data_IF_043911790352
#
_entry.id   IF_043911790352
#
_cell.length_a   1.000
_cell.length_b   1.000
_cell.length_c   1.000
_cell.angle_alpha   90.00
_cell.angle_beta   90.00
_cell.angle_gamma   90.00
#
_symmetry.space_group_name_H-M   'P 1'
#
loop_
_entity.id
_entity.type
_entity.pdbx_description
1 polymer ?
#
# COMPACT_ATOMS: atom_id res chain seq x y z
N UNK A 1 -28.80 -67.68 -29.17
CA UNK A 1 -27.60 -66.45 -29.13
C UNK A 1 -28.88 -65.38 -28.68
N UNK A 2 -28.65 -64.38 -27.57
CA UNK A 2 -27.25 -64.93 -26.40
C UNK A 2 -28.04 -64.97 -24.98
N UNK A 3 -27.01 -65.91 -24.17
CA UNK A 3 -27.54 -65.91 -23.09
C UNK A 3 -27.63 -65.36 -22.19
N UNK A 4 -28.20 -65.25 -20.94
CA UNK A 4 -28.46 -65.26 -19.43
C UNK A 4 -27.19 -64.68 -19.22
N UNK A 5 -28.28 -63.39 -18.03
CA UNK A 5 -27.08 -62.59 -17.08
C UNK A 5 -26.52 -63.79 -16.03
N UNK A 6 -25.63 -63.31 -15.25
CA UNK A 6 -24.81 -63.76 -14.44
C UNK A 6 -24.86 -62.66 -13.00
N UNK A 7 -25.22 -62.63 -11.69
CA UNK A 7 -24.98 -62.21 -10.55
C UNK A 7 -23.82 -62.02 -10.01
N UNK A 8 -23.91 -61.49 -9.12
CA UNK A 8 -22.32 -60.42 -8.34
C UNK A 8 -20.96 -61.24 -8.05
N UNK A 9 -20.21 -60.92 -7.88
CA UNK A 9 -18.85 -61.09 -7.24
C UNK A 9 -18.76 -59.56 -6.63
N UNK A 10 -18.40 -59.60 -5.62
CA UNK A 10 -17.52 -58.73 -4.34
C UNK A 10 -15.80 -59.78 -4.50
N UNK A 11 -15.27 -59.15 -4.42
CA UNK A 11 -14.17 -58.98 -3.56
C UNK A 11 -13.34 -57.67 -2.83
N UNK A 12 -14.10 -57.76 -1.31
CA UNK A 12 -12.90 -57.16 -0.22
C UNK A 12 -12.14 -56.37 -0.43
N UNK A 13 -11.72 -55.51 0.14
CA UNK A 13 -10.46 -54.42 0.97
C UNK A 13 -11.02 -52.65 0.67
N UNK A 14 -11.97 -51.93 1.95
CA UNK A 14 -11.44 -52.44 3.38
C UNK A 14 -10.67 -51.43 4.02
N UNK A 15 -11.86 -50.23 4.05
CA UNK A 15 -10.97 -49.06 5.14
C UNK A 15 -12.53 -48.53 5.65
N UNK A 16 -13.25 -48.19 6.73
CA UNK A 16 -13.62 -47.34 7.40
C UNK A 16 -14.72 -46.44 6.97
N UNK A 17 -15.68 -46.97 7.79
CA UNK A 17 -16.66 -45.73 8.19
C UNK A 17 -16.60 -44.28 8.77
N UNK A 18 -17.25 -43.53 8.35
CA UNK A 18 -17.09 -42.69 9.37
C UNK A 18 -18.36 -41.40 8.71
N UNK A 19 -19.43 -41.70 9.50
CA UNK A 19 -20.95 -41.04 9.48
C UNK A 19 -20.85 -39.74 10.24
N UNK A 20 -22.23 -38.46 9.75
CA UNK A 20 -21.97 -37.61 9.06
C UNK A 20 -22.13 -36.71 10.24
N UNK A 21 -21.90 -35.39 9.77
CA UNK A 21 -21.75 -34.31 10.23
C UNK A 21 -20.25 -33.49 11.23
N UNK A 22 -20.16 -32.21 10.89
CA UNK A 22 -20.02 -31.06 11.35
C UNK A 22 -19.17 -30.18 10.70
N UNK A 23 -20.26 -28.85 10.35
CA UNK A 23 -19.58 -27.89 9.66
C UNK A 23 -18.90 -27.02 11.18
N UNK A 24 -17.68 -25.94 10.31
CA UNK A 24 -16.75 -25.36 11.34
C UNK A 24 -17.86 -24.39 11.36
N UNK A 25 -18.50 -24.31 12.68
CA UNK A 25 -18.93 -22.59 12.90
C UNK A 25 -18.32 -21.61 13.16
N UNK A 26 -18.44 -21.01 11.81
CA UNK A 26 -17.33 -19.50 12.47
C UNK A 26 -18.32 -18.83 13.51
N UNK A 27 -17.88 -18.44 14.59
CA UNK A 27 -18.49 -17.15 15.73
C UNK A 27 -18.80 -18.43 16.85
N UNK A 28 -17.61 -18.08 17.51
CA UNK A 28 -17.70 -18.58 18.86
C UNK A 28 -15.87 -18.08 19.27
N UNK A 29 -16.02 -16.23 20.22
CA UNK A 29 -15.10 -15.74 20.59
C UNK A 29 -15.16 -15.49 22.21
N UNK A 30 -14.11 -16.49 22.75
CA UNK A 30 -13.75 -16.84 24.51
C UNK A 30 -13.44 -15.73 24.73
N UNK A 31 -14.48 -15.10 25.70
CA UNK A 31 -14.10 -13.92 26.75
C UNK A 31 -13.48 -13.81 27.59
N UNK A 32 -11.81 -13.00 27.16
CA UNK A 32 -11.11 -12.92 28.13
C UNK A 32 -9.35 -12.48 27.61
N UNK A 33 -9.13 -11.77 26.13
CA UNK A 33 -8.28 -11.06 26.03
C UNK A 33 -8.26 -9.71 25.49
N UNK A 34 -8.20 -8.53 26.70
CA UNK A 34 -8.17 -7.27 26.35
C UNK A 34 -6.73 -6.84 25.49
N UNK A 35 -6.57 -6.24 24.68
CA UNK A 35 -5.30 -5.64 24.37
C UNK A 35 -4.34 -4.60 24.93
N UNK A 36 -3.81 -5.29 25.76
CA UNK A 36 -2.81 -3.73 26.69
C UNK A 36 -2.02 -3.11 25.65
N UNK A 37 -2.88 -1.54 25.50
CA UNK A 37 -1.43 -0.74 24.86
C UNK A 37 -1.65 0.03 25.97
N UNK A 38 0.20 0.27 25.85
CA UNK A 38 0.77 1.17 26.52
C UNK A 38 1.58 0.11 27.76
N UNK A 39 3.33 0.12 26.93
CA UNK A 39 3.95 -0.13 28.53
C UNK A 39 6.03 0.04 27.08
N UNK A 40 6.12 1.21 27.44
CA UNK A 40 7.38 2.25 26.84
C UNK A 40 8.07 0.77 28.05
N UNK A 41 9.14 0.56 26.71
CA UNK A 41 9.88 -0.09 27.61
C UNK A 41 11.55 0.70 27.21
N UNK A 42 12.49 0.65 28.62
CA UNK A 42 13.86 1.53 28.61
C UNK A 42 14.60 1.37 27.45
N UNK A 43 15.53 2.34 27.29
CA UNK A 43 16.34 2.37 25.93
C UNK A 43 17.67 1.71 26.60
N UNK A 44 17.45 0.29 25.29
CA UNK A 44 18.79 -0.40 25.59
C UNK A 44 19.99 0.18 24.70
N UNK A 45 21.13 -0.14 25.36
CA UNK A 45 22.73 0.35 25.17
C UNK A 45 22.71 -0.51 23.84
N UNK A 46 23.58 0.22 22.60
CA UNK A 46 23.97 -0.78 21.56
C UNK A 46 24.83 -1.49 21.81
N UNK A 47 24.87 -2.59 21.71
CA UNK A 47 25.95 -4.01 21.53
C UNK A 47 26.53 -3.97 20.16
N UNK A 48 27.99 -3.24 20.61
CA UNK A 48 28.91 -3.04 19.30
C UNK A 48 28.94 -4.31 18.66
N UNK A 49 28.85 -3.67 17.14
CA UNK A 49 29.22 -4.52 15.80
C UNK A 49 30.42 -5.59 16.02
N UNK A 50 29.83 -6.69 15.90
CA UNK A 50 30.90 -7.82 15.55
C UNK A 50 31.32 -7.65 14.29
N UNK A 51 32.20 -7.05 13.84
CA UNK A 51 32.88 -6.88 12.40
C UNK A 51 33.63 -8.26 12.18
N UNK A 52 33.59 -9.22 11.24
CA UNK A 52 34.06 -10.22 10.57
C UNK A 52 35.88 -9.77 10.60
N UNK A 53 36.55 -10.04 11.56
CA UNK A 53 38.20 -10.11 11.68
C UNK A 53 38.72 -10.69 10.44
N UNK A 54 39.15 -9.94 9.59
CA UNK A 54 40.46 -10.44 8.87
C UNK A 54 41.79 -10.78 9.61
N UNK A 55 41.77 -11.78 9.51
CA UNK A 55 43.64 -11.89 10.16
C UNK A 55 45.03 -11.56 9.53
N UNK A 56 45.27 -10.59 9.83
CA UNK A 56 46.43 -9.65 9.65
C UNK A 56 47.28 -10.12 10.55
N UNK A 57 48.39 -10.77 10.07
CA UNK A 57 49.53 -11.40 10.86
C UNK A 57 50.61 -10.16 11.60
N UNK A 58 50.91 -9.24 11.86
CA UNK A 58 51.49 -8.79 12.68
C UNK A 58 50.75 -7.36 13.41
N UNK A 59 50.00 -7.76 14.34
CA UNK A 59 49.48 -6.66 15.24
C UNK A 59 50.73 -7.15 16.86
N UNK A 60 50.84 -6.51 17.61
CA UNK A 60 51.33 -7.03 19.40
C UNK A 60 50.47 -7.15 20.00
N UNK A 61 50.89 -8.39 21.22
CA UNK A 61 49.92 -8.43 21.76
C UNK A 61 49.56 -7.26 23.09
N UNK A 62 48.70 -6.85 23.50
CA UNK A 62 47.92 -6.53 24.37
C UNK A 62 48.53 -7.23 25.63
N UNK A 63 48.91 -6.76 27.01
CA UNK A 63 48.99 -7.69 27.94
C UNK A 63 48.19 -7.71 29.38
N UNK A 64 46.92 -6.83 28.84
CA UNK A 64 46.23 -6.78 29.96
C UNK A 64 44.33 -7.04 30.14
N UNK A 65 44.42 -8.32 29.44
CA UNK A 65 42.76 -8.59 29.51
C UNK A 65 43.07 -9.80 31.00
N UNK A 66 42.59 -8.70 32.07
CA UNK A 66 42.57 -9.37 33.29
C UNK A 66 41.07 -10.50 33.40
N UNK A 67 41.44 -11.67 33.66
CA UNK A 67 40.39 -12.91 34.02
C UNK A 67 39.56 -12.55 35.01
N UNK A 68 38.39 -12.60 34.63
CA UNK A 68 37.37 -12.27 35.81
C UNK A 68 37.01 -14.06 35.91
N UNK A 69 37.24 -14.34 37.26
CA UNK A 69 37.03 -15.25 37.74
C UNK A 69 35.77 -16.42 37.82
N UNK A 70 34.67 -15.03 38.27
CA UNK A 70 33.12 -15.56 38.94
C UNK A 70 31.94 -15.11 38.09
N UNK A 71 32.40 -15.63 36.57
CA UNK A 71 31.42 -15.96 35.75
C UNK A 71 31.05 -17.73 35.83
N UNK A 72 30.69 -18.01 37.40
CA UNK A 72 30.69 -19.64 36.78
C UNK A 72 28.90 -19.70 37.95
N UNK A 73 27.74 -20.34 36.90
CA UNK A 73 26.86 -20.83 37.35
C UNK A 73 25.24 -19.89 37.48
N UNK A 74 25.20 -19.59 35.91
CA UNK A 74 23.52 -19.02 35.69
C UNK A 74 23.00 -20.63 34.65
N UNK A 75 21.83 -21.32 35.47
CA UNK A 75 21.30 -22.17 35.22
C UNK A 75 20.49 -22.22 33.54
N UNK A 76 21.11 -22.78 32.69
CA UNK A 76 20.77 -22.59 31.25
C UNK A 76 19.33 -22.28 30.77
N UNK A 77 18.71 -21.23 31.06
CA UNK A 77 17.09 -21.05 30.81
C UNK A 77 17.12 -21.57 29.62
N UNK A 78 16.54 -22.54 28.61
CA UNK A 78 15.96 -22.88 27.06
C UNK A 78 15.53 -21.45 26.90
N UNK A 79 16.04 -20.71 25.89
CA UNK A 79 15.87 -19.54 25.03
C UNK A 79 15.01 -19.64 24.12
N UNK A 80 13.66 -19.55 24.33
CA UNK A 80 13.04 -19.76 23.42
C UNK A 80 13.22 -19.75 22.18
N UNK A 81 13.82 -20.25 20.99
CA UNK A 81 13.97 -19.81 19.44
C UNK A 81 13.59 -18.58 18.97
N UNK A 82 14.45 -18.01 19.11
CA UNK A 82 13.98 -16.44 18.44
C UNK A 82 13.12 -17.06 17.14
N UNK A 83 11.99 -16.18 16.68
CA UNK A 83 11.27 -16.54 15.45
C UNK A 83 11.97 -16.23 13.98
N UNK A 84 12.47 -17.18 13.34
CA UNK A 84 13.29 -17.28 12.31
C UNK A 84 12.75 -16.44 11.40
N UNK A 85 13.44 -14.99 10.90
CA UNK A 85 13.19 -14.29 10.24
C UNK A 85 12.69 -15.15 8.48
N UNK A 86 11.55 -14.66 8.29
CA UNK A 86 11.37 -15.65 6.90
C UNK A 86 12.08 -15.13 5.88
N UNK A 87 12.78 -16.33 5.32
CA UNK A 87 13.78 -16.46 4.12
C UNK A 87 13.25 -15.34 2.82
N UNK A 88 14.17 -14.51 3.10
CA UNK A 88 14.16 -13.60 1.54
C UNK A 88 14.28 -14.25 0.05
N UNK A 89 13.05 -13.96 -0.55
CA UNK A 89 13.01 -14.38 -2.23
C UNK A 89 14.78 -14.30 -2.49
N UNK A 90 15.40 -15.33 -3.18
CA UNK A 90 16.52 -15.19 -3.94
C UNK A 90 16.30 -13.92 -4.93
N UNK A 91 17.43 -13.05 -5.45
CA UNK A 91 17.33 -12.35 -6.41
C UNK A 91 17.48 -13.36 -7.76
N UNK A 92 16.31 -12.60 -8.84
CA UNK A 92 15.54 -13.28 -10.24
C UNK A 92 16.11 -12.21 -10.92
N UNK A 93 16.62 -11.55 -11.23
CA UNK A 93 16.71 -10.57 -12.71
C UNK A 93 15.97 -10.60 -13.58
N UNK A 94 15.03 -11.58 -14.18
CA UNK A 94 14.89 -12.42 -15.40
C UNK A 94 12.96 -12.12 -14.76
N UNK A 95 12.33 -11.98 -13.86
CA UNK A 95 10.80 -11.28 -13.79
C UNK A 95 11.03 -10.07 -14.09
N UNK A 96 9.68 -9.77 -14.86
CA UNK A 96 9.03 -8.53 -15.66
C UNK A 96 8.57 -8.34 -14.76
N UNK A 97 8.95 -6.87 -14.14
CA UNK A 97 8.24 -6.26 -12.89
C UNK A 97 7.78 -4.60 -13.43
N UNK A 98 8.03 -4.39 -14.64
CA UNK A 98 6.91 -3.38 -15.37
C UNK A 98 5.71 -4.13 -15.94
N UNK A 99 4.60 -4.02 -15.23
CA UNK A 99 3.33 -4.28 -15.38
C UNK A 99 2.44 -3.43 -16.47
N UNK A 100 1.53 -3.06 -17.18
CA UNK A 100 0.79 -2.35 -18.51
C UNK A 100 -0.05 -1.51 -16.91
N UNK A 101 -0.34 -2.75 -15.56
CA UNK A 101 -1.28 -1.11 -15.12
C UNK A 101 -0.72 -0.62 -13.84
N UNK A 102 0.55 -1.02 -13.75
CA UNK A 102 1.51 0.08 -12.43
C UNK A 102 1.38 1.43 -13.42
N UNK A 103 1.27 1.47 -14.94
CA UNK A 103 1.67 2.65 -15.37
C UNK A 103 0.25 3.44 -14.95
N UNK A 104 -1.17 2.26 -15.48
CA UNK A 104 -2.33 3.35 -15.24
C UNK A 104 -2.33 3.95 -13.76
N UNK A 105 -1.44 3.14 -12.83
CA UNK A 105 -1.89 3.71 -11.57
C UNK A 105 -0.92 4.76 -10.98
N UNK A 106 0.28 4.72 -11.82
CA UNK A 106 1.32 5.80 -11.85
C UNK A 106 0.52 7.76 -12.48
N UNK A 107 0.09 6.92 -13.55
CA UNK A 107 -0.73 8.35 -14.76
C UNK A 107 -2.04 8.85 -13.97
N UNK A 108 -2.50 8.41 -13.00
CA UNK A 108 -4.04 8.51 -12.69
C UNK A 108 -4.37 9.66 -11.77
N UNK A 109 -3.00 10.33 -10.79
CA UNK A 109 -3.09 11.33 -10.32
C UNK A 109 -3.17 12.61 -11.30
N UNK A 110 -2.51 12.52 -12.46
CA UNK A 110 -2.68 13.33 -13.46
C UNK A 110 -4.30 13.65 -13.86
N UNK A 111 -4.27 12.27 -14.49
CA UNK A 111 -5.82 12.87 -14.89
C UNK A 111 -6.53 13.13 -13.75
N UNK A 112 -6.37 12.79 -12.42
CA UNK A 112 -7.16 13.63 -11.09
C UNK A 112 -7.06 15.80 -11.31
N UNK A 113 -5.48 15.82 -11.56
CA UNK A 113 -5.36 17.35 -11.82
C UNK A 113 -5.97 17.90 -13.08
N UNK A 114 -6.22 17.05 -13.92
CA UNK A 114 -6.38 17.57 -15.21
C UNK A 114 -8.19 17.67 -15.19
N UNK A 115 -8.59 17.11 -14.30
CA UNK A 115 -10.27 16.33 -14.01
C UNK A 115 -10.57 18.45 -13.34
N UNK A 116 -9.77 18.88 -12.30
CA UNK A 116 -10.13 20.27 -11.63
C UNK A 116 -10.23 20.77 -13.06
N UNK A 117 -9.33 20.99 -14.20
CA UNK A 117 -9.86 21.83 -15.44
C UNK A 117 -11.02 21.90 -15.67
N UNK A 118 -12.12 20.77 -15.56
CA UNK A 118 -13.36 20.88 -16.02
C UNK A 118 -14.44 21.51 -15.08
N UNK A 119 -14.03 22.27 -13.99
CA UNK A 119 -14.43 23.60 -13.22
C UNK A 119 -13.18 24.71 -13.59
N UNK A 120 -13.51 25.66 -14.73
CA UNK A 120 -12.95 26.80 -14.69
C UNK A 120 -12.90 27.59 -13.09
N UNK A 121 -12.32 28.40 -13.13
CA UNK A 121 -11.79 29.45 -11.90
C UNK A 121 -13.24 30.46 -11.86
N UNK A 122 -13.66 30.76 -12.98
CA UNK A 122 -14.47 31.95 -12.95
C UNK A 122 -16.30 31.50 -12.85
N UNK A 123 -16.31 30.49 -13.02
CA UNK A 123 -17.83 30.00 -12.12
C UNK A 123 -17.53 29.49 -11.03
N UNK A 124 -16.60 29.20 -10.55
CA UNK A 124 -16.28 29.06 -8.55
C UNK A 124 -16.08 30.75 -8.17
N UNK A 125 -15.77 31.80 -8.72
CA UNK A 125 -15.64 32.72 -8.40
C UNK A 125 -17.20 33.73 -8.32
N UNK A 126 -17.88 33.39 -9.87
CA UNK A 126 -19.11 33.72 -9.93
C UNK A 126 -20.31 33.56 -9.01
N UNK A 127 -19.99 31.87 -9.18
CA UNK A 127 -21.44 31.17 -8.10
C UNK A 127 -20.75 31.50 -6.12
N UNK A 128 -19.60 32.10 -5.99
CA UNK A 128 -19.31 32.68 -4.72
C UNK A 128 -19.80 33.86 -4.41
N UNK A 129 -19.24 34.84 -4.93
CA UNK A 129 -20.47 36.45 -5.78
C UNK A 129 -21.77 36.05 -5.14
N UNK A 130 -22.42 35.81 -6.12
CA UNK A 130 -23.75 35.31 -6.56
C UNK A 130 -24.24 35.04 -5.23
N UNK A 131 -23.53 33.66 -4.35
CA UNK A 131 -24.21 33.67 -3.25
C UNK A 131 -24.09 34.34 -1.84
N UNK A 132 -22.70 35.63 -2.15
CA UNK A 132 -22.92 36.37 -1.13
C UNK A 132 -23.44 37.48 -1.05
N UNK A 133 -23.57 38.34 -2.50
CA UNK A 133 -24.03 39.48 -2.56
C UNK A 133 -25.13 39.35 -3.83
N UNK A 134 -25.90 38.41 -3.83
CA UNK A 134 -26.40 37.98 -4.88
C UNK A 134 -28.15 38.79 -4.45
N UNK A 135 -29.18 39.61 -5.62
CA UNK A 135 -30.27 39.99 -5.17
C UNK A 135 -31.22 39.33 -4.47
N UNK A 136 -31.16 38.02 -4.93
CA UNK A 136 -31.87 36.78 -4.00
C UNK A 136 -30.96 36.23 -2.98
N UNK A 137 -30.07 36.50 -2.43
CA UNK A 137 -29.35 36.35 -1.20
C UNK A 137 -30.14 35.19 -0.38
N UNK A 138 -30.44 33.92 -0.77
CA UNK A 138 -31.22 32.66 -0.71
C UNK A 138 -30.09 31.42 -0.74
N UNK A 139 -29.03 31.28 -0.57
CA UNK A 139 -28.32 30.32 -0.14
C UNK A 139 -27.81 29.59 -1.73
N UNK A 140 -28.31 30.63 -3.36
CA UNK A 140 -28.29 30.05 -4.06
C UNK A 140 -26.65 29.35 -5.14
N UNK A 141 -26.75 28.75 -4.95
CA UNK A 141 -25.01 28.29 -5.43
C UNK A 141 -25.86 28.13 -7.14
N UNK A 142 -24.76 28.55 -7.84
CA UNK A 142 -24.96 28.04 -9.60
C UNK A 142 -25.34 26.98 -10.27
N UNK A 143 -26.28 26.54 -10.81
CA UNK A 143 -26.40 25.47 -11.33
C UNK A 143 -25.30 24.60 -12.28
N UNK A 144 -24.51 25.47 -12.94
CA UNK A 144 -23.60 25.25 -13.72
C UNK A 144 -22.32 24.95 -12.66
N UNK A 145 -22.29 25.32 -11.77
CA UNK A 145 -21.01 24.92 -10.26
C UNK A 145 -22.10 23.84 -9.92
N UNK A 146 -22.80 23.60 -9.27
CA UNK A 146 -23.22 22.52 -9.10
C UNK A 146 -22.97 21.21 -9.76
N UNK A 147 -23.27 21.20 -11.42
CA UNK A 147 -22.64 20.40 -12.13
C UNK A 147 -21.26 20.27 -12.36
N UNK A 148 -20.40 21.28 -12.50
CA UNK A 148 -19.13 20.72 -12.89
C UNK A 148 -18.65 20.23 -11.51
N UNK A 149 -19.15 20.86 -9.99
CA UNK A 149 -18.58 20.03 -9.05
C UNK A 149 -18.62 18.59 -9.33
N UNK A 150 -20.18 18.62 -9.35
CA UNK A 150 -20.94 17.15 -9.46
C UNK A 150 -19.68 16.18 -10.48
N UNK A 151 -19.00 16.75 -11.41
CA UNK A 151 -18.55 15.63 -12.50
C UNK A 151 -17.24 15.86 -11.94
N UNK A 152 -16.58 16.79 -11.26
CA UNK A 152 -15.10 16.78 -10.61
C UNK A 152 -15.62 15.43 -10.11
N UNK A 153 -16.48 15.53 -8.66
CA UNK A 153 -16.97 14.51 -7.84
C UNK A 153 -16.80 13.30 -8.23
N UNK A 154 -17.84 12.71 -9.24
CA UNK A 154 -17.55 11.25 -10.07
C UNK A 154 -16.25 11.51 -10.50
N UNK A 155 -15.73 11.58 -11.54
CA UNK A 155 -14.48 11.45 -11.72
C UNK A 155 -13.58 11.43 -10.84
N UNK A 156 -13.34 12.30 -9.66
CA UNK A 156 -12.85 11.51 -8.56
C UNK A 156 -12.75 10.34 -8.19
N UNK A 157 -13.78 10.31 -7.71
CA UNK A 157 -14.56 8.68 -7.15
C UNK A 157 -14.29 7.46 -8.12
N UNK A 158 -13.86 8.11 -9.37
CA UNK A 158 -13.71 6.88 -10.75
C UNK A 158 -12.47 6.74 -10.20
N UNK A 159 -11.92 7.43 -10.63
CA UNK A 159 -10.23 7.65 -10.26
C UNK A 159 -10.16 6.70 -8.98
N UNK A 160 -10.38 6.91 -8.17
CA UNK A 160 -10.11 6.12 -6.76
C UNK A 160 -10.47 4.97 -6.50
N UNK A 161 -11.37 4.62 -7.50
CA UNK A 161 -11.93 3.21 -7.56
C UNK A 161 -10.75 2.60 -8.92
N UNK A 162 -10.69 3.11 -9.55
CA UNK A 162 -9.43 2.63 -10.46
C UNK A 162 -8.06 2.56 -10.17
N UNK A 163 -7.63 3.39 -8.99
CA UNK A 163 -6.49 3.12 -8.62
C UNK A 163 -6.15 1.62 -7.90
N UNK A 164 -7.32 1.88 -6.76
CA UNK A 164 -7.54 0.23 -5.79
C UNK A 164 -7.83 -1.13 -6.83
N UNK A 165 -8.88 -1.24 -8.10
CA UNK A 165 -8.81 -1.68 -9.10
C UNK A 165 -7.17 -2.35 -9.55
N UNK A 166 -6.37 -1.28 -10.15
CA UNK A 166 -5.38 -1.78 -10.64
C UNK A 166 -4.07 -1.94 -10.56
N UNK A 167 -4.02 -1.13 -8.55
CA UNK A 167 -3.52 -2.05 -7.68
C UNK A 167 -3.57 -3.79 -7.57
N UNK A 168 -5.10 -4.03 -7.50
CA UNK A 168 -5.05 -5.57 -7.62
C UNK A 168 -4.61 -5.77 -8.71
N UNK A 169 -4.68 -5.44 -9.86
CA UNK A 169 -4.34 -5.78 -11.25
C UNK A 169 -2.86 -6.42 -11.40
N UNK A 170 -2.30 -5.25 -11.10
CA UNK A 170 -0.85 -4.99 -10.72
C UNK A 170 -0.31 -6.04 -9.73
N UNK A 171 -0.90 -6.13 -8.38
CA UNK A 171 -0.65 -7.19 -7.12
C UNK A 171 -0.58 -8.65 -7.62
N UNK A 172 -1.33 -8.96 -8.47
CA UNK A 172 -1.74 -10.40 -9.01
C UNK A 172 -1.02 -10.26 -9.98
N UNK A 173 -0.26 -9.73 -11.04
CA UNK A 173 0.66 -9.86 -11.89
C UNK A 173 2.05 -10.30 -11.78
N UNK A 174 2.23 -9.60 -10.36
CA UNK A 174 3.69 -9.96 -9.69
C UNK A 174 3.59 -11.22 -9.05
N UNK A 175 2.60 -11.44 -8.51
CA UNK A 175 2.16 -12.87 -7.80
C UNK A 175 2.44 -14.19 -9.48
N UNK A 176 2.06 -13.45 -10.37
CA UNK A 176 2.23 -14.52 -11.29
C UNK A 176 3.48 -14.94 -11.93
N UNK A 177 3.87 -13.41 -11.74
CA UNK A 177 5.39 -13.49 -12.35
C UNK A 177 6.60 -13.71 -11.28
N UNK A 178 6.00 -14.50 -10.47
CA UNK A 178 7.43 -15.26 -9.55
C UNK A 178 7.69 -14.76 -8.61
N UNK A 179 6.85 -13.24 -7.58
CA UNK A 179 7.19 -12.52 -6.64
C UNK A 179 5.99 -13.25 -5.70
N UNK A 180 6.98 -14.13 -4.60
CA UNK A 180 6.17 -14.51 -3.52
C UNK A 180 5.19 -14.01 -2.39
N UNK A 181 6.09 -12.48 -2.23
CA UNK A 181 5.69 -11.83 -1.40
C UNK A 181 5.45 -10.59 -2.00
N UNK A 182 4.76 -10.38 -2.38
CA UNK A 182 4.29 -8.90 -3.16
C UNK A 182 3.67 -7.66 -2.57
N UNK A 183 3.80 -6.40 -2.29
CA UNK A 183 3.23 -5.84 -1.29
C UNK A 183 1.85 -5.68 -1.28
N UNK A 184 0.97 -5.19 -0.33
CA UNK A 184 -0.28 -5.81 -0.49
C UNK A 184 -1.06 -4.80 -1.12
N UNK A 185 -1.91 -5.01 -1.84
CA UNK A 185 -2.74 -3.53 -2.81
C UNK A 185 -3.63 -3.23 -1.97
N UNK A 186 -4.51 -3.52 -0.47
CA UNK A 186 -5.37 -3.20 0.44
C UNK A 186 -4.41 -1.66 1.06
N UNK A 187 -2.87 -1.90 0.41
CA UNK A 187 -2.30 -0.16 0.76
C UNK A 187 -2.66 1.02 0.08
N UNK A 188 -3.24 0.49 -0.75
CA UNK A 188 -4.35 1.48 -2.08
C UNK A 188 -5.07 2.81 -1.51
N UNK A 189 -5.94 1.69 -0.26
CA UNK A 189 -6.94 2.44 0.85
C UNK A 189 -6.43 3.95 1.43
N UNK A 190 -5.02 3.89 2.07
CA UNK A 190 -5.15 4.65 2.58
C UNK A 190 -4.78 5.96 2.54
N UNK A 191 -3.61 6.24 1.56
CA UNK A 191 -2.99 6.63 0.70
C UNK A 191 -2.74 6.38 -0.41
N UNK A 192 -4.44 6.80 -1.52
CA UNK A 192 -3.72 6.16 -2.76
C UNK A 192 -3.38 7.25 -3.60
N UNK A 193 -2.58 7.03 -4.52
CA UNK A 193 -1.92 5.46 -4.79
C UNK A 193 -0.13 5.21 -4.15
N UNK A 194 0.07 6.38 -3.16
CA UNK A 194 1.93 6.43 -2.81
C UNK A 194 2.25 5.43 -2.10
N UNK A 195 1.29 5.01 -1.25
CA UNK A 195 2.02 3.75 -0.35
C UNK A 195 2.19 2.51 -1.08
N UNK A 196 1.21 2.27 -1.74
CA UNK A 196 1.52 1.15 -3.05
C UNK A 196 2.29 1.06 -3.50
N UNK A 197 2.79 2.20 -4.46
CA UNK A 197 3.77 2.22 -5.30
C UNK A 197 5.16 2.04 -5.12
N UNK A 198 5.33 2.67 -3.82
CA UNK A 198 6.54 2.79 -3.31
C UNK A 198 6.91 1.95 -2.33
N UNK A 199 5.59 1.24 -1.31
CA UNK A 199 6.07 -0.36 -1.16
C UNK A 199 6.16 -1.71 -2.35
N UNK A 200 5.73 -1.42 -3.20
CA UNK A 200 6.22 -2.34 -4.62
C UNK A 200 6.84 -2.06 -5.13
N UNK A 201 7.61 -0.42 -4.92
CA UNK A 201 9.25 -0.32 -5.20
C UNK A 201 10.17 -1.26 -5.09
N UNK A 202 9.74 -1.11 -3.45
CA UNK A 202 11.11 -1.71 -2.67
C UNK A 202 10.84 -2.91 -2.54
N UNK A 203 9.56 -3.61 -2.83
CA UNK A 203 9.89 -4.90 -2.89
C UNK A 203 10.37 -5.58 -4.15
N UNK A 204 10.15 -4.84 -5.39
CA UNK A 204 10.03 -5.45 -6.82
C UNK A 204 12.02 -5.49 -6.62
N UNK A 205 12.10 -4.12 -6.09
CA UNK A 205 14.04 -3.62 -6.11
C UNK A 205 14.57 -4.89 -5.36
N UNK A 206 14.45 -5.58 -4.50
CA UNK A 206 14.58 -6.36 -3.36
C UNK A 206 15.05 -7.60 -4.31
N UNK A 207 14.12 -8.25 -4.98
CA UNK A 207 13.77 -9.33 -5.59
C UNK A 207 14.09 -9.42 -6.90
N UNK A 208 14.65 -8.16 -7.85
CA UNK A 208 14.81 -8.44 -8.89
C UNK A 208 16.19 -7.41 -9.26
N UNK A 209 16.31 -6.87 -8.29
CA UNK A 209 17.33 -5.50 -8.57
C UNK A 209 16.74 -4.51 -9.26
N UNK A 210 15.81 -4.48 -9.81
CA UNK A 210 15.45 -3.30 -11.08
C UNK A 210 14.00 -3.02 -10.42
N UNK A 211 13.13 -2.11 -11.45
CA UNK A 211 12.20 -1.51 -11.27
C UNK A 211 11.48 -0.48 -10.55
N UNK A 212 12.84 0.16 -10.23
CA UNK A 212 12.37 2.05 -10.11
C UNK A 212 11.75 2.66 -11.05
N UNK A 213 11.47 2.37 -12.00
CA UNK A 213 11.58 3.09 -13.19
C UNK A 213 10.10 3.86 -13.18
N UNK A 214 9.37 2.46 -12.58
CA UNK A 214 7.20 3.32 -12.25
C UNK A 214 7.33 4.62 -10.71
N UNK A 215 8.20 4.05 -9.87
CA UNK A 215 8.65 5.18 -8.51
C UNK A 215 9.22 6.47 -9.29
N UNK A 216 10.25 6.32 -10.33
CA UNK A 216 10.85 8.09 -10.45
C UNK A 216 9.37 8.52 -11.36
N UNK A 217 8.71 8.08 -12.55
CA UNK A 217 8.01 8.66 -13.24
C UNK A 217 7.06 9.24 -12.06
N UNK A 218 6.34 8.29 -11.50
CA UNK A 218 4.87 8.48 -10.56
C UNK A 218 5.53 9.93 -9.68
N UNK A 219 6.84 10.13 -9.23
CA UNK A 219 8.10 11.74 -8.94
C UNK A 219 7.17 12.47 -9.42
N UNK A 220 7.77 12.52 -10.82
CA UNK A 220 7.58 13.20 -11.80
C UNK A 220 6.05 13.94 -12.33
N UNK A 221 5.21 12.47 -12.27
CA UNK A 221 3.95 13.30 -12.67
C UNK A 221 3.24 13.64 -11.13
N UNK A 222 3.58 13.51 -10.29
CA UNK A 222 3.21 14.10 -8.46
C UNK A 222 3.36 15.67 -8.88
N UNK A 223 4.96 15.89 -9.22
CA UNK A 223 5.49 17.21 -9.36
C UNK A 223 4.86 17.67 -10.29
N UNK A 224 4.29 17.12 -11.22
CA UNK A 224 3.31 18.24 -12.56
C UNK A 224 2.43 18.11 -11.95
N UNK A 225 1.38 17.07 -11.67
CA UNK A 225 -0.03 17.61 -11.04
C UNK A 225 0.28 18.38 -9.46
N UNK A 226 0.96 19.16 -9.14
CA UNK A 226 1.20 19.74 -8.32
C UNK A 226 1.36 21.35 -9.17
N UNK A 227 2.15 21.10 -10.04
CA UNK A 227 1.69 22.58 -10.85
C UNK A 227 0.67 22.62 -11.73
N UNK A 228 0.08 21.93 -11.97
CA UNK A 228 -1.23 22.32 -12.92
C UNK A 228 -2.04 22.96 -11.49
N UNK A 229 -2.10 21.87 -10.14
CA UNK A 229 -2.85 22.33 -9.48
C UNK A 229 -2.84 23.88 -8.83
N UNK A 230 -1.54 24.08 -8.85
CA UNK A 230 -0.76 25.40 -7.99
C UNK A 230 -1.05 26.91 -9.27
N UNK A 231 -1.35 26.20 -10.77
CA UNK A 231 -1.31 27.76 -11.96
C UNK A 231 -3.09 27.79 -12.25
N UNK A 232 -3.54 26.12 -11.74
CA UNK A 232 -5.61 26.73 -11.56
C UNK A 232 -5.80 27.04 -9.93
N UNK A 233 -5.04 27.17 -9.11
CA UNK A 233 -5.51 28.01 -7.77
C UNK A 233 -4.53 29.52 -7.78
N UNK A 234 -3.83 29.73 -8.87
CA UNK A 234 -3.57 30.95 -9.01
C UNK A 234 -4.35 31.60 -9.73
N UNK A 235 -4.99 30.96 -11.00
CA UNK A 235 -6.10 31.69 -11.67
C UNK A 235 -7.35 31.66 -10.97
N UNK A 236 -7.89 31.16 -10.02
CA UNK A 236 -8.62 31.18 -8.79
C UNK A 236 -8.65 32.37 -8.17
N UNK A 237 -7.36 32.79 -7.77
CA UNK A 237 -7.19 33.89 -7.15
C UNK A 237 -7.03 34.93 -7.64
N UNK A 238 -6.51 34.88 -8.94
CA UNK A 238 -6.41 35.52 -9.73
C UNK A 238 -7.90 36.79 -9.91
N UNK A 239 -8.59 36.18 -10.41
CA UNK A 239 -10.44 36.28 -10.76
C UNK A 239 -10.95 36.03 -9.77
N UNK A 240 -10.63 36.01 -8.47
CA UNK A 240 -11.19 36.69 -7.03
C UNK A 240 -11.17 37.54 -6.79
N UNK A 241 -9.89 38.08 -7.21
CA UNK A 241 -8.87 39.47 -6.75
C UNK A 241 -9.71 40.53 -7.97
N UNK A 242 -10.15 40.02 -8.88
CA UNK A 242 -10.74 41.29 -10.05
C UNK A 242 -12.41 41.47 -9.62
N UNK A 243 -12.62 40.26 -9.43
CA UNK A 243 -14.26 40.64 -8.42
C UNK A 243 -14.46 41.51 -7.41
N UNK A 244 -13.47 41.73 -6.85
CA UNK A 244 -13.51 42.51 -5.57
C UNK A 244 -14.04 44.33 -5.53
N UNK A 245 -12.96 44.72 -6.55
CA UNK A 245 -13.39 45.89 -6.98
C UNK A 245 -13.97 46.58 -7.67
N UNK A 246 -15.00 45.53 -8.06
CA UNK A 246 -16.28 45.63 -8.57
C UNK A 246 -17.30 45.63 -7.54
N UNK A 247 -17.23 45.59 -6.96
CA UNK A 247 -18.37 45.84 -5.12
C UNK A 247 -18.48 47.05 -4.75
N UNK A 248 -17.20 48.08 -4.97
CA UNK A 248 -17.29 49.09 -4.07
C UNK A 248 -17.67 50.33 -4.19
N UNK A 249 -18.92 50.22 -5.32
CA UNK A 249 -19.74 51.43 -5.39
C UNK A 249 -21.16 51.15 -5.48
#
# INVERSE_FOLDING_TARGET
TGPAAPGPIAPTGGYGQQAPGEQPRYGQQAPGEQPRYGQQAPASQDPSAQQPVAQNPYAPQNPYAQQNPYAAQNPAQPYASAPSRPAQQPRDTSIVSATPWIWVVVLLPLLSALSVLLLPPSLVVESAVNSAYGTTSSMGVSTAYLLGLGAVQVVGFLIYAAEVVFAFLDWRQLKRAGIQRPFHWAWAFLAAPYVYVIGRSVVVKRVTGGGLLPLWIFLGVVAVTFLIVIVWTGALFSEAMAAFPGMAY
#
